data_IF_347496405604
#
_entry.id   IF_347496405604
#
_cell.length_a   1.000
_cell.length_b   1.000
_cell.length_c   1.000
_cell.angle_alpha   90.00
_cell.angle_beta   90.00
_cell.angle_gamma   90.00
#
_symmetry.space_group_name_H-M   'P 1'
#
loop_
_entity.id
_entity.type
_entity.pdbx_description
1 polymer ?
#
# COMPACT_ATOMS: atom_id res chain seq x y z
N UNK A 1 -5.40 -8.90 10.85
CA UNK A 1 -4.83 -7.65 9.97
C UNK A 1 -3.71 -7.98 9.46
N UNK A 2 -4.02 -6.94 8.70
CA UNK A 2 -3.31 -7.40 7.38
C UNK A 2 -1.34 -6.87 7.45
N UNK A 3 -1.62 -5.62 8.21
CA UNK A 3 -0.87 -4.76 8.75
C UNK A 3 -0.25 -4.84 10.16
N UNK A 4 0.97 -5.24 10.42
CA UNK A 4 1.41 -5.59 12.04
C UNK A 4 1.00 -4.65 12.99
N UNK A 5 0.30 -4.18 13.80
CA UNK A 5 0.39 -3.12 14.99
C UNK A 5 0.13 -1.83 14.61
N UNK A 6 -0.79 -2.09 12.77
CA UNK A 6 -1.06 -0.67 12.43
C UNK A 6 -2.67 -0.32 12.33
N UNK A 7 -3.28 0.38 12.23
CA UNK A 7 -4.00 0.94 12.06
C UNK A 7 -4.33 2.13 10.45
N UNK A 8 -5.57 1.98 9.86
CA UNK A 8 -5.90 2.86 8.80
C UNK A 8 -5.41 4.30 9.07
N UNK A 9 -4.67 4.96 8.80
CA UNK A 9 -4.39 6.52 8.83
C UNK A 9 -4.84 7.26 7.73
N UNK A 10 -5.33 8.38 8.05
CA UNK A 10 -6.01 9.32 6.75
C UNK A 10 -4.82 9.97 5.59
N UNK A 11 -5.33 8.94 4.78
CA UNK A 11 -4.57 9.85 3.96
C UNK A 11 -4.52 10.76 2.98
N UNK A 12 -3.80 11.69 3.84
CA UNK A 12 -3.33 13.14 4.09
C UNK A 12 -1.77 13.19 3.74
N UNK A 13 -1.50 14.62 3.20
CA UNK A 13 0.36 14.64 3.19
C UNK A 13 0.16 15.15 4.30
N UNK A 14 -0.34 15.66 5.15
CA UNK A 14 0.31 16.03 6.80
C UNK A 14 0.28 14.68 8.14
N UNK A 15 -0.74 13.96 7.53
CA UNK A 15 -0.84 12.50 8.40
C UNK A 15 0.47 11.11 7.68
N UNK A 16 1.06 11.84 6.58
CA UNK A 16 1.87 10.94 5.77
C UNK A 16 3.00 11.51 6.17
N UNK A 17 3.56 12.82 6.17
CA UNK A 17 4.74 12.66 6.90
C UNK A 17 5.11 13.26 8.49
N UNK A 18 3.85 13.11 9.50
CA UNK A 18 4.04 13.05 10.34
C UNK A 18 4.66 11.07 11.09
N UNK A 19 3.84 10.37 9.78
CA UNK A 19 3.56 8.99 10.52
C UNK A 19 4.31 8.24 9.75
N UNK A 20 4.47 8.35 8.61
CA UNK A 20 4.65 7.41 7.92
C UNK A 20 6.32 7.36 7.62
N UNK A 21 7.52 6.93 7.80
CA UNK A 21 9.18 7.12 7.93
C UNK A 21 9.61 6.85 6.50
N UNK A 22 10.51 7.51 6.15
CA UNK A 22 11.33 7.31 4.81
C UNK A 22 12.33 6.30 4.75
N UNK A 23 11.57 4.91 4.89
CA UNK A 23 11.94 4.08 5.20
C UNK A 23 11.67 2.70 4.46
N UNK A 24 12.28 1.66 4.49
CA UNK A 24 11.67 0.44 3.38
C UNK A 24 10.74 -0.37 4.29
N UNK A 25 9.83 -0.67 3.09
CA UNK A 25 9.03 -1.31 3.56
C UNK A 25 7.22 -1.86 2.95
N UNK A 26 6.30 -2.19 3.19
CA UNK A 26 5.05 -2.49 2.47
C UNK A 26 4.12 -1.52 3.19
N UNK A 27 3.28 -1.10 1.81
CA UNK A 27 2.42 -0.15 2.64
C UNK A 27 0.83 -0.63 1.88
N UNK A 28 -0.22 -0.02 2.23
CA UNK A 28 -1.45 -0.36 1.62
C UNK A 28 -2.38 0.87 2.61
N UNK A 29 -3.35 1.29 0.88
CA UNK A 29 -4.11 2.20 0.17
C UNK A 29 -5.61 1.25 0.46
N UNK A 30 -6.40 2.10 1.15
CA UNK A 30 -7.83 1.53 1.34
C UNK A 30 -8.73 2.56 1.96
N UNK A 31 -10.27 2.10 1.93
CA UNK A 31 -11.25 3.17 2.06
C UNK A 31 -12.36 2.02 2.83
N UNK A 32 -13.65 2.37 2.92
CA UNK A 32 -14.52 2.12 3.62
C UNK A 32 -14.59 0.84 3.08
N UNK A 33 -14.74 0.23 1.57
CA UNK A 33 -14.73 -1.15 1.21
C UNK A 33 -13.51 -1.65 1.45
N UNK A 34 -12.59 -1.34 2.17
CA UNK A 34 -11.65 -2.35 2.60
C UNK A 34 -10.07 -1.89 1.53
N UNK A 35 -9.58 -2.79 1.75
CA UNK A 35 -7.91 -3.01 0.65
C UNK A 35 -7.99 -2.39 -0.65
N UNK A 36 -7.22 -1.26 -1.37
CA UNK A 36 -7.43 -1.27 -2.40
C UNK A 36 -6.02 -1.29 -3.06
N UNK A 37 -4.54 -1.21 -3.29
CA UNK A 37 -3.69 -1.95 -3.05
C UNK A 37 -2.41 -1.86 -2.01
N UNK A 38 -1.86 -2.82 -2.22
CA UNK A 38 -0.70 -3.09 -1.74
C UNK A 38 0.78 -2.75 -1.92
N UNK A 39 1.53 -2.31 -2.26
CA UNK A 39 2.80 -1.99 -2.40
C UNK A 39 3.79 -1.88 -1.85
N UNK A 40 5.35 -2.14 -1.92
CA UNK A 40 6.20 -2.30 -1.78
C UNK A 40 7.00 -0.97 -2.27
N UNK A 41 8.47 -0.20 -1.38
CA UNK A 41 8.70 0.64 -1.15
C UNK A 41 10.32 0.72 -0.53
N UNK A 42 11.17 1.13 -1.23
CA UNK A 42 12.79 1.76 -0.55
C UNK A 42 12.60 2.56 0.85
N UNK A 43 11.11 3.78 0.33
CA UNK A 43 10.98 5.09 1.12
C UNK A 43 8.98 5.11 1.02
N UNK A 44 8.76 4.48 2.16
CA UNK A 44 7.18 4.22 2.36
C UNK A 44 6.76 6.09 2.41
N UNK A 45 7.33 6.96 2.70
CA UNK A 45 7.06 8.39 2.54
C UNK A 45 6.79 9.05 1.50
N UNK A 46 7.79 8.88 0.65
CA UNK A 46 7.85 9.42 -0.82
C UNK A 46 6.84 8.78 -1.40
N UNK A 47 6.46 7.46 -1.21
CA UNK A 47 5.86 6.75 -2.18
C UNK A 47 4.10 7.10 -1.55
N UNK A 48 4.12 7.04 -0.62
CA UNK A 48 2.58 8.00 -0.28
C UNK A 48 2.31 9.12 -0.22
N UNK A 49 3.31 10.19 -0.56
CA UNK A 49 2.89 11.38 -0.95
C UNK A 49 2.68 11.65 -2.37
N UNK A 50 3.75 10.57 -3.33
CA UNK A 50 3.69 10.28 -4.62
C UNK A 50 2.58 10.13 -5.26
N UNK A 51 1.55 8.96 -4.35
CA UNK A 51 0.35 8.55 -4.60
C UNK A 51 -0.81 9.52 -4.69
N UNK A 52 -0.56 10.63 -3.91
CA UNK A 52 -1.45 11.40 -3.86
C UNK A 52 -1.49 12.97 -4.85
N UNK A 53 -0.12 12.64 -5.41
CA UNK A 53 -0.24 14.14 -6.24
C UNK A 53 -0.26 13.12 -7.93
N UNK A 54 0.08 11.98 -8.05
CA UNK A 54 -0.25 11.32 -9.39
C UNK A 54 -1.39 10.97 -9.33
N UNK A 55 -2.06 10.84 -10.57
CA UNK A 55 -3.88 11.01 -11.10
C UNK A 55 -3.86 9.01 -10.22
N UNK A 56 -4.98 9.18 -10.18
CA UNK A 56 -5.42 8.23 -9.25
C UNK A 56 -5.86 6.98 -9.94
N UNK A 57 -4.64 5.72 -9.85
CA UNK A 57 -5.02 5.03 -10.95
C UNK A 57 -6.03 3.79 -10.57
N UNK A 58 -6.46 3.90 -9.32
CA UNK A 58 -7.47 3.06 -8.84
C UNK A 58 -9.07 3.83 -8.82
N UNK A 59 -9.14 4.67 -9.62
CA UNK A 59 -10.29 5.50 -9.39
C UNK A 59 -11.55 4.57 -9.89
N UNK A 60 -11.25 2.97 -10.73
CA UNK A 60 -12.62 2.24 -10.86
C UNK A 60 -12.47 2.10 -9.38
N UNK A 61 -11.88 1.34 -8.45
CA UNK A 61 -12.06 1.27 -7.13
C UNK A 61 -12.61 1.82 -6.31
N UNK A 62 -12.50 3.29 -6.50
CA UNK A 62 -12.81 3.89 -5.57
C UNK A 62 -11.36 4.85 -4.92
N UNK A 63 -11.17 6.07 -4.09
CA UNK A 63 -10.42 6.73 -4.23
C UNK A 63 -10.08 6.29 -2.42
N UNK A 64 -8.80 6.29 -2.47
CA UNK A 64 -8.24 5.91 -1.25
C UNK A 64 -8.90 6.99 0.11
N UNK A 65 -8.98 6.55 1.13
CA UNK A 65 -8.76 7.38 2.21
C UNK A 65 -8.28 6.99 3.10
N UNK A 66 -7.14 5.75 3.26
CA UNK A 66 -6.61 5.77 3.95
C UNK A 66 -5.59 5.13 3.83
N UNK A 67 -4.32 4.78 4.68
CA UNK A 67 -2.86 3.98 4.45
C UNK A 67 -2.85 3.34 5.36
N UNK A 68 -1.95 1.94 5.69
CA UNK A 68 -1.39 1.74 6.77
C UNK A 68 0.09 1.43 5.64
N UNK A 69 1.19 0.89 6.83
CA UNK A 69 2.25 0.38 6.64
C UNK A 69 3.04 -0.51 7.48
N UNK A 70 4.14 -1.35 7.10
CA UNK A 70 5.02 -2.18 7.61
C UNK A 70 6.28 -2.18 7.39
N UNK A 71 7.28 -1.74 8.42
CA UNK A 71 8.60 -1.87 7.99
C UNK A 71 9.03 -3.08 7.52
N UNK A 72 10.28 -3.18 6.76
CA UNK A 72 10.36 -4.52 5.87
C UNK A 72 11.91 -3.96 5.48
N UNK A 73 12.72 -5.02 5.49
CA UNK A 73 14.08 -4.84 4.93
C UNK A 73 13.60 -4.79 3.62
N UNK A 74 15.19 -4.39 2.52
CA UNK A 74 15.12 -4.20 1.25
C UNK A 74 15.18 -5.87 0.49
N UNK A 75 15.58 -6.60 1.31
CA UNK A 75 15.68 -7.89 0.71
C UNK A 75 14.35 -8.83 1.31
N UNK A 76 13.34 -8.32 2.10
CA UNK A 76 11.92 -8.86 2.53
C UNK A 76 11.03 -8.67 1.65
N UNK A 77 10.99 -7.11 1.74
CA UNK A 77 9.68 -6.67 1.48
C UNK A 77 8.39 -6.89 0.14
N UNK A 78 9.39 -7.30 -1.09
CA UNK A 78 8.65 -8.43 -1.92
C UNK A 78 8.55 -9.35 -1.79
N UNK A 79 9.16 -10.20 -1.32
CA UNK A 79 7.81 -11.29 -0.81
C UNK A 79 6.79 -11.07 0.66
N UNK A 80 6.80 -10.10 1.16
CA UNK A 80 5.67 -9.70 2.43
C UNK A 80 4.67 -8.71 1.25
N UNK A 81 4.98 -8.35 0.34
CA UNK A 81 3.95 -7.48 -0.65
C UNK A 81 3.27 -8.51 -1.53
N UNK A 82 3.87 -9.59 -2.06
CA UNK A 82 3.54 -10.64 -2.88
C UNK A 82 2.40 -11.45 -1.85
N UNK A 83 2.78 -11.97 -0.24
CA UNK A 83 2.07 -12.09 0.35
C UNK A 83 0.93 -11.68 0.71
N UNK A 84 1.14 -10.45 1.00
CA UNK A 84 0.03 -9.98 1.32
C UNK A 84 -1.45 -9.50 0.03
N UNK A 85 -0.79 -9.65 -0.85
CA UNK A 85 -1.61 -9.66 -1.74
C UNK A 85 -2.42 -10.79 -2.80
N UNK A 86 -1.48 -12.13 -2.27
CA UNK A 86 -2.25 -12.94 -2.38
C UNK A 86 -3.53 -13.36 -0.96
N UNK A 87 -3.06 -12.96 0.00
CA UNK A 87 -3.75 -12.99 1.07
C UNK A 87 -5.22 -12.36 1.18
N UNK A 88 -5.21 -11.25 1.09
CA UNK A 88 -6.07 -9.70 0.91
C UNK A 88 -6.54 -8.99 -0.41
N UNK A 89 -6.15 -9.98 -1.72
CA UNK A 89 -6.13 -9.74 -3.29
C UNK A 89 -7.13 -8.31 -3.33
N UNK A 90 -6.54 -7.26 -2.81
CA UNK A 90 -6.54 -5.79 -3.62
C UNK A 90 -6.56 -5.52 -4.97
N UNK A 91 -8.00 -4.81 -4.97
CA UNK A 91 -8.45 -4.69 -6.60
C UNK A 91 -7.81 -3.81 -6.96
N UNK A 92 -6.90 -3.00 -6.71
CA UNK A 92 -5.47 -2.26 -7.21
C UNK A 92 -4.56 -3.32 -7.63
N UNK A 93 -4.47 -4.22 -7.16
CA UNK A 93 -3.57 -4.71 -8.02
C UNK A 93 -3.68 -5.80 -8.75
N UNK A 94 -4.65 -5.92 -9.00
CA UNK A 94 -5.07 -7.01 -9.78
C UNK A 94 -5.32 -8.18 -9.03
N UNK A 95 -6.07 -9.30 -10.00
CA UNK A 95 -6.32 -10.51 -9.34
C UNK A 95 -4.63 -11.01 -8.98
N UNK A 96 -4.37 -12.44 -8.43
CA UNK A 96 -2.93 -12.76 -8.47
C UNK A 96 -2.63 -13.60 -9.28
N UNK A 97 -3.45 -14.03 -10.40
CA UNK A 97 -3.40 -14.87 -11.51
C UNK A 97 -2.02 -13.44 -12.86
N UNK A 98 -3.13 -12.03 -12.70
CA UNK A 98 -2.89 -11.44 -13.14
C UNK A 98 -1.03 -10.78 -12.73
N UNK A 99 -0.81 -10.73 -11.32
CA UNK A 99 0.24 -10.51 -11.12
C UNK A 99 1.59 -11.43 -11.34
N UNK A 100 0.72 -12.91 -11.27
CA UNK A 100 1.83 -14.03 -11.58
C UNK A 100 2.20 -13.98 -12.90
N UNK A 101 1.64 -13.11 -14.03
CA UNK A 101 1.48 -13.09 -15.71
C UNK A 101 2.67 -12.04 -15.93
N UNK A 102 2.28 -11.20 -15.01
CA UNK A 102 3.47 -9.75 -15.09
C UNK A 102 4.92 -9.87 -14.81
N UNK A 103 5.27 -11.51 -14.47
CA UNK A 103 6.59 -11.48 -14.30
C UNK A 103 7.14 -13.07 -15.28
#
# INVERSE_FOLDING_TARGET
>A
MPFRNCFARTFKAAAIRREAPPSSGVYGLSNARGWIYVGETDDIQARLLAHLEEPNPFAAHGAPTGFSFELSSPGERIARQRQMIVEFDPPGNGDSRSMRKAF
#
